data_IF_637300160021
#
_entry.id   IF_637300160021
#
_cell.length_a   1.000
_cell.length_b   1.000
_cell.length_c   1.000
_cell.angle_alpha   90.00
_cell.angle_beta   90.00
_cell.angle_gamma   90.00
#
_symmetry.space_group_name_H-M   'P 1'
#
loop_
_entity.id
_entity.type
_entity.pdbx_description
1 polymer ?
#
# COMPACT_ATOMS: atom_id res chain seq x y z
N UNK A 1 -47.21 25.36 58.43
CA UNK A 1 -46.37 26.51 56.88
C UNK A 1 -44.58 26.55 57.35
N UNK A 2 -43.76 25.44 56.41
CA UNK A 2 -42.72 24.94 56.92
C UNK A 2 -41.72 26.69 56.41
N UNK A 3 -41.10 26.90 57.41
CA UNK A 3 -40.29 28.49 56.42
C UNK A 3 -39.36 28.30 55.87
N UNK A 4 -39.53 28.10 54.59
CA UNK A 4 -38.40 28.77 53.59
C UNK A 4 -37.44 29.15 54.02
N UNK A 5 -36.53 28.81 53.89
CA UNK A 5 -34.94 29.95 53.94
C UNK A 5 -34.56 29.83 53.03
N UNK A 6 -34.65 31.15 52.39
CA UNK A 6 -33.53 31.44 51.11
C UNK A 6 -31.97 30.96 50.89
N UNK A 7 -32.17 30.43 50.33
CA UNK A 7 -31.09 29.08 49.96
C UNK A 7 -29.74 30.14 49.40
N UNK A 8 -29.02 30.53 49.83
CA UNK A 8 -28.00 31.23 48.77
C UNK A 8 -27.22 30.02 48.03
N UNK A 9 -27.50 30.23 46.19
CA UNK A 9 -27.31 29.38 45.61
C UNK A 9 -25.54 29.90 45.93
N UNK A 10 -25.42 28.26 45.62
CA UNK A 10 -23.53 28.21 45.47
C UNK A 10 -23.22 29.06 44.27
N UNK A 11 -21.65 29.05 44.15
CA UNK A 11 -21.11 29.79 42.82
C UNK A 11 -21.30 28.78 41.83
N UNK A 12 -21.17 27.77 42.02
CA UNK A 12 -21.34 26.84 41.14
C UNK A 12 -23.21 27.03 40.44
N UNK A 13 -23.89 26.87 41.04
CA UNK A 13 -25.51 26.76 41.03
C UNK A 13 -25.64 27.80 40.00
N UNK A 14 -25.19 29.00 40.60
CA UNK A 14 -25.49 30.33 39.97
C UNK A 14 -24.48 30.24 38.60
N UNK A 15 -23.82 29.45 38.17
CA UNK A 15 -23.18 29.62 36.80
C UNK A 15 -23.41 28.81 36.24
N UNK A 16 -24.26 28.05 36.77
CA UNK A 16 -25.61 26.50 35.85
C UNK A 16 -26.68 27.29 35.74
N UNK A 17 -27.03 28.25 36.26
CA UNK A 17 -28.69 29.22 36.13
C UNK A 17 -28.24 30.13 35.16
N UNK A 18 -26.72 30.42 35.31
CA UNK A 18 -26.29 31.56 33.75
C UNK A 18 -26.40 31.18 32.42
N UNK A 19 -25.66 30.06 32.36
CA UNK A 19 -25.21 29.24 31.33
C UNK A 19 -26.93 28.39 30.26
N UNK A 20 -27.71 28.17 32.20
CA UNK A 20 -29.04 27.77 31.14
C UNK A 20 -29.80 28.53 30.33
N UNK A 21 -29.86 29.86 31.01
CA UNK A 21 -30.62 31.09 30.95
C UNK A 21 -29.98 31.37 29.76
N UNK A 22 -28.70 31.59 29.09
CA UNK A 22 -27.78 32.00 28.19
C UNK A 22 -28.08 30.79 27.17
N UNK A 23 -28.59 29.54 27.40
CA UNK A 23 -28.65 28.41 26.30
C UNK A 23 -30.08 28.36 25.85
N UNK A 24 -30.51 28.97 26.93
CA UNK A 24 -32.13 29.21 26.03
C UNK A 24 -32.16 30.24 25.46
N UNK A 25 -31.58 31.43 25.86
CA UNK A 25 -31.93 32.87 24.76
C UNK A 25 -30.97 32.52 23.53
N UNK A 26 -30.38 32.08 23.31
CA UNK A 26 -29.20 31.40 22.11
C UNK A 26 -29.51 30.22 21.71
N UNK A 27 -30.05 28.98 22.12
CA UNK A 27 -29.93 27.65 21.60
C UNK A 27 -30.33 28.00 20.14
N UNK A 28 -30.37 28.75 19.40
CA UNK A 28 -30.59 28.44 17.73
C UNK A 28 -28.69 28.78 17.29
N UNK A 29 -28.54 29.73 18.00
CA UNK A 29 -26.91 30.21 17.67
C UNK A 29 -25.88 28.87 18.21
N UNK A 30 -26.69 28.31 19.48
CA UNK A 30 -25.73 27.28 19.78
C UNK A 30 -25.38 26.20 18.78
N UNK A 31 -27.02 25.68 18.75
CA UNK A 31 -27.27 24.50 17.77
C UNK A 31 -26.34 24.97 16.19
N UNK A 32 -26.28 26.17 15.58
CA UNK A 32 -25.69 26.65 14.70
C UNK A 32 -24.22 26.69 14.60
N UNK A 33 -23.86 26.96 15.75
CA UNK A 33 -22.57 26.77 15.87
C UNK A 33 -22.07 25.12 15.95
N UNK A 34 -22.57 24.50 16.86
CA UNK A 34 -22.24 23.26 17.08
C UNK A 34 -22.65 22.67 15.18
N UNK A 35 -23.11 23.07 14.35
CA UNK A 35 -23.20 22.39 13.13
C UNK A 35 -21.79 22.57 12.42
N UNK A 36 -21.95 23.99 12.73
CA UNK A 36 -20.09 24.35 11.73
C UNK A 36 -19.42 24.15 12.33
N UNK A 37 -19.23 23.58 13.32
CA UNK A 37 -18.18 22.95 14.06
C UNK A 37 -17.92 21.78 13.44
N UNK A 38 -19.08 21.08 13.46
CA UNK A 38 -18.77 19.60 13.12
C UNK A 38 -18.62 19.44 11.50
N UNK A 39 -19.40 20.44 10.63
CA UNK A 39 -18.61 20.72 9.23
C UNK A 39 -17.32 20.82 9.27
N UNK A 40 -17.02 21.80 10.29
CA UNK A 40 -15.31 21.94 9.88
C UNK A 40 -14.55 20.91 10.40
N UNK A 41 -15.09 19.96 12.12
CA UNK A 41 -14.20 18.77 11.55
C UNK A 41 -14.17 17.98 10.66
N UNK A 42 -15.44 17.46 9.96
CA UNK A 42 -15.68 16.60 8.91
C UNK A 42 -14.58 17.03 8.01
N UNK A 43 -14.83 17.90 7.58
CA UNK A 43 -14.15 18.56 6.23
C UNK A 43 -12.12 18.49 6.75
N UNK A 44 -12.15 18.80 7.75
CA UNK A 44 -10.99 18.54 8.72
C UNK A 44 -9.96 17.19 8.59
N UNK A 45 -10.76 16.41 9.43
CA UNK A 45 -10.22 14.78 8.92
C UNK A 45 -10.44 14.78 7.35
N UNK A 46 -11.43 14.40 6.93
CA UNK A 46 -11.38 14.74 5.38
C UNK A 46 -10.37 15.16 4.13
N UNK A 47 -9.81 16.27 4.67
CA UNK A 47 -8.56 16.74 4.27
C UNK A 47 -7.39 15.79 4.80
N UNK A 48 -7.76 16.06 6.35
CA UNK A 48 -6.41 15.45 6.59
C UNK A 48 -5.92 13.77 6.81
N UNK A 49 -7.18 13.05 5.86
CA UNK A 49 -6.96 11.94 5.73
C UNK A 49 -6.18 11.99 3.79
N UNK A 50 -6.87 12.94 3.14
CA UNK A 50 -6.55 12.88 1.70
C UNK A 50 -4.88 13.35 1.95
N UNK A 51 -4.19 14.53 2.51
CA UNK A 51 -2.99 14.81 2.90
C UNK A 51 -2.20 13.42 3.45
N UNK A 52 -2.47 12.78 4.39
CA UNK A 52 -1.74 11.88 5.15
C UNK A 52 -1.83 10.97 4.12
N UNK A 53 -2.80 10.07 3.22
CA UNK A 53 -2.62 9.30 1.90
C UNK A 53 -1.62 9.78 1.13
N UNK A 54 -1.58 10.90 0.56
CA UNK A 54 -0.77 11.67 -0.14
C UNK A 54 0.77 11.66 0.28
N UNK A 55 0.82 12.43 1.62
CA UNK A 55 1.99 11.86 2.20
C UNK A 55 3.11 10.60 2.23
N UNK A 56 2.16 9.37 2.49
CA UNK A 56 2.27 8.05 3.15
C UNK A 56 2.60 7.71 1.30
N UNK A 57 2.40 8.30 0.33
CA UNK A 57 2.28 8.10 -0.73
C UNK A 57 3.56 8.21 -0.96
N UNK A 58 3.76 9.67 -0.54
CA UNK A 58 5.23 10.40 -0.87
C UNK A 58 6.71 9.46 -0.04
N UNK A 59 6.19 9.46 1.18
CA UNK A 59 7.17 9.39 2.18
C UNK A 59 7.78 7.85 2.07
N UNK A 60 7.13 7.25 1.42
CA UNK A 60 7.41 5.89 1.51
C UNK A 60 8.37 5.81 0.23
N UNK A 61 8.21 6.32 -0.95
CA UNK A 61 8.99 6.46 -2.37
C UNK A 61 8.11 5.05 -3.15
N UNK A 62 7.18 5.26 -2.97
CA UNK A 62 6.44 3.47 -3.65
C UNK A 62 7.06 3.56 -5.06
N UNK A 63 7.32 4.29 -5.81
CA UNK A 63 7.86 4.28 -7.05
C UNK A 63 9.28 3.87 -6.72
N UNK A 64 9.93 4.12 -5.78
CA UNK A 64 11.36 3.86 -5.90
C UNK A 64 11.35 1.74 -5.10
N UNK A 65 10.29 1.63 -4.70
CA UNK A 65 9.75 0.49 -3.73
C UNK A 65 9.90 -0.30 -4.99
N UNK A 66 9.02 -0.42 -5.74
CA UNK A 66 8.11 -0.87 -7.10
C UNK A 66 9.27 -0.89 -7.99
N UNK A 67 9.94 0.13 -8.24
CA UNK A 67 11.71 -0.09 -9.12
C UNK A 67 12.36 -1.09 -8.53
N UNK A 68 13.34 -0.90 -7.34
CA UNK A 68 13.95 -2.16 -6.71
C UNK A 68 13.37 -3.28 -7.20
N UNK A 69 12.09 -3.78 -6.10
CA UNK A 69 11.12 -5.09 -6.54
C UNK A 69 11.50 -5.37 -8.02
N UNK A 70 10.52 -4.65 -8.56
CA UNK A 70 10.52 -4.73 -10.15
C UNK A 70 12.04 -5.58 -10.74
N UNK A 71 13.13 -4.72 -10.40
CA UNK A 71 14.44 -5.02 -10.68
C UNK A 71 14.90 -6.35 -10.28
N UNK A 72 14.60 -6.52 -8.79
CA UNK A 72 14.88 -8.33 -8.23
C UNK A 72 14.00 -9.18 -8.80
N UNK A 73 12.75 -8.84 -9.51
CA UNK A 73 12.11 -9.97 -10.00
C UNK A 73 12.03 -9.91 -11.27
N UNK A 74 12.93 -9.10 -12.04
CA UNK A 74 13.30 -9.40 -13.05
C UNK A 74 14.83 -10.30 -13.86
N UNK A 75 15.63 -10.05 -12.54
CA UNK A 75 17.39 -10.32 -12.60
C UNK A 75 17.03 -11.73 -12.66
N UNK A 76 18.31 -12.33 -13.92
CA UNK A 76 17.90 -13.60 -13.97
C UNK A 76 18.65 -14.43 -13.45
N UNK A 77 18.30 -15.20 -12.75
CA UNK A 77 19.01 -16.14 -11.83
C UNK A 77 18.87 -17.68 -12.43
N UNK A 78 20.11 -18.32 -11.64
CA UNK A 78 21.28 -19.35 -12.12
C UNK A 78 19.85 -20.32 -11.72
N UNK A 79 20.19 -21.83 -12.17
CA UNK A 79 19.14 -22.84 -12.18
C UNK A 79 19.52 -23.43 -10.85
N UNK A 80 20.43 -23.50 -9.98
CA UNK A 80 20.83 -23.87 -8.49
C UNK A 80 19.96 -22.89 -7.60
N UNK A 81 19.40 -21.29 -8.12
CA UNK A 81 19.04 -21.26 -6.90
C UNK A 81 17.61 -21.51 -7.07
N UNK A 82 16.70 -21.85 -8.20
CA UNK A 82 15.29 -22.47 -8.04
C UNK A 82 15.50 -23.65 -7.56
N UNK A 83 16.43 -24.65 -7.33
CA UNK A 83 16.20 -26.06 -6.36
C UNK A 83 16.49 -25.48 -5.08
N UNK A 84 17.25 -24.25 -4.47
CA UNK A 84 16.69 -24.18 -2.95
C UNK A 84 15.08 -23.68 -3.34
N UNK A 85 14.47 -24.55 -2.25
CA UNK A 85 13.21 -24.24 -1.64
C UNK A 85 13.47 -22.63 -0.78
N UNK A 86 14.00 -22.53 0.25
CA UNK A 86 14.05 -21.24 0.60
C UNK A 86 14.13 -19.85 -0.07
N UNK A 87 14.50 -20.00 -1.05
CA UNK A 87 14.82 -19.29 -2.14
C UNK A 87 13.21 -18.91 -2.83
N UNK A 88 12.98 -20.19 -3.20
CA UNK A 88 11.68 -19.70 -3.90
C UNK A 88 10.81 -19.63 -3.55
N UNK A 89 10.34 -19.57 -2.23
CA UNK A 89 9.69 -19.24 -1.09
C UNK A 89 9.32 -17.15 -1.34
N UNK A 90 11.00 -17.27 -0.93
CA UNK A 90 10.73 -15.56 -0.75
C UNK A 90 10.63 -14.72 -2.21
N UNK A 91 11.19 -15.68 -3.11
CA UNK A 91 10.89 -14.93 -4.05
C UNK A 91 9.37 -14.94 -5.00
N UNK A 92 8.36 -15.89 -4.27
CA UNK A 92 7.27 -15.68 -4.63
C UNK A 92 6.66 -14.61 -3.21
N UNK A 93 7.07 -14.77 -2.36
CA UNK A 93 6.29 -13.86 -1.30
C UNK A 93 7.08 -12.52 -1.89
N UNK A 94 7.97 -12.10 -2.31
CA UNK A 94 8.49 -10.66 -3.10
C UNK A 94 7.57 -10.62 -4.06
N UNK A 95 7.26 -11.35 -4.75
CA UNK A 95 5.97 -10.95 -5.94
C UNK A 95 5.07 -10.83 -5.20
N UNK A 96 4.40 -11.70 -4.44
CA UNK A 96 3.68 -11.44 -3.78
C UNK A 96 2.93 -10.10 -3.27
N UNK A 97 3.73 -9.71 -2.62
CA UNK A 97 4.22 -8.24 -1.47
C UNK A 97 3.83 -7.06 -3.20
N UNK A 98 4.69 -7.77 -4.00
CA UNK A 98 5.35 -6.31 -5.35
C UNK A 98 3.55 -6.43 -5.78
N UNK A 99 3.13 -7.13 -6.06
CA UNK A 99 1.75 -7.00 -6.53
C UNK A 99 0.67 -6.33 -5.72
N UNK A 100 0.82 -6.53 -3.94
CA UNK A 100 -0.04 -5.47 -3.54
C UNK A 100 0.25 -4.38 -3.27
N UNK A 101 1.43 -3.85 -3.31
CA UNK A 101 1.86 -2.45 -3.79
C UNK A 101 1.49 -1.89 -4.50
N UNK A 102 1.73 -2.78 -5.53
CA UNK A 102 0.79 -2.15 -6.95
C UNK A 102 -0.39 -1.65 -7.19
N UNK A 103 -0.97 -2.33 -6.41
CA UNK A 103 -2.74 -2.67 -6.50
C UNK A 103 -2.81 -1.22 -5.48
N UNK A 104 -2.15 -1.37 -4.20
CA UNK A 104 -2.15 -0.34 -3.39
C UNK A 104 -1.99 1.43 -3.93
N UNK A 105 -0.94 0.98 -4.74
CA UNK A 105 -0.34 2.55 -5.46
C UNK A 105 -1.23 3.05 -6.16
N UNK A 106 -2.03 2.12 -6.85
CA UNK A 106 -3.07 2.28 -8.02
C UNK A 106 -4.26 2.74 -7.82
N UNK A 107 -4.29 2.19 -5.79
CA UNK A 107 -5.75 3.23 -5.21
C UNK A 107 -5.76 4.71 -5.21
N UNK A 108 -7.21 4.99 -5.50
CA UNK A 108 -7.26 6.27 -4.81
C UNK A 108 -8.10 6.38 -3.29
N UNK A 109 -7.69 7.81 -3.25
CA UNK A 109 -8.54 7.96 -1.44
C UNK A 109 -9.75 7.11 -1.60
N UNK A 110 -10.69 7.49 -2.74
CA UNK A 110 -12.44 6.82 -2.79
C UNK A 110 -12.78 5.29 -2.76
N UNK A 111 -11.49 4.34 -2.47
CA UNK A 111 -10.83 3.43 -2.98
C UNK A 111 -10.84 2.57 -3.76
N UNK A 112 -11.11 3.49 -5.10
CA UNK A 112 -11.43 3.21 -6.10
C UNK A 112 -9.97 2.98 -7.02
N UNK A 113 -9.94 1.91 -7.67
CA UNK A 113 -9.06 1.14 -8.55
C UNK A 113 -8.55 2.18 -9.81
N UNK A 114 -7.49 2.88 -9.69
CA UNK A 114 -7.02 3.62 -10.84
C UNK A 114 -6.30 2.68 -11.74
N UNK A 115 -6.91 2.12 -13.00
CA UNK A 115 -6.53 0.65 -13.94
C UNK A 115 -5.53 1.77 -14.85
N UNK A 116 -5.71 2.94 -14.96
CA UNK A 116 -5.12 3.79 -16.04
C UNK A 116 -4.17 4.52 -15.38
N UNK A 117 -3.46 4.92 -13.99
CA UNK A 117 -2.47 5.76 -13.05
C UNK A 117 -1.94 5.72 -14.22
N UNK A 118 -1.31 6.53 -14.91
CA UNK A 118 -0.12 6.35 -16.17
C UNK A 118 1.47 6.28 -15.36
N UNK A 119 1.47 6.77 -13.92
CA UNK A 119 2.87 6.60 -13.14
C UNK A 119 3.14 5.48 -12.80
N UNK A 120 1.70 4.27 -12.74
CA UNK A 120 2.36 3.02 -11.80
C UNK A 120 1.87 1.70 -13.35
N UNK A 121 1.66 2.51 -14.56
CA UNK A 121 1.29 1.44 -15.12
C UNK A 121 2.71 0.72 -16.13
N UNK A 122 3.74 1.41 -15.83
CA UNK A 122 5.09 0.31 -16.12
C UNK A 122 5.49 -0.55 -15.11
N UNK A 123 4.80 -0.65 -14.13
CA UNK A 123 4.68 -1.78 -13.54
C UNK A 123 3.62 -2.78 -13.33
N UNK A 124 2.59 -2.97 -14.34
CA UNK A 124 2.06 -3.97 -14.77
C UNK A 124 2.69 -5.13 -15.61
N UNK A 125 3.61 -4.73 -16.61
CA UNK A 125 4.50 -5.63 -17.38
C UNK A 125 5.66 -5.69 -16.36
N UNK A 126 5.70 -7.05 -15.47
CA UNK A 126 6.81 -7.24 -14.86
C UNK A 126 7.08 -8.71 -16.01
N UNK A 127 8.12 -8.98 -16.31
CA UNK A 127 9.05 -9.75 -16.93
C UNK A 127 9.49 -11.31 -16.07
N UNK A 128 8.58 -12.21 -14.88
CA UNK A 128 8.65 -12.72 -14.08
C UNK A 128 10.39 -13.43 -15.00
N UNK A 129 11.35 -13.92 -14.29
CA UNK A 129 12.27 -14.37 -14.62
C UNK A 129 12.66 -15.68 -15.25
N UNK A 130 12.92 -15.47 -16.54
CA UNK A 130 13.31 -16.77 -17.67
C UNK A 130 14.85 -16.91 -16.75
N UNK A 131 14.90 -18.90 -16.45
CA UNK A 131 15.89 -19.21 -16.47
C UNK A 131 16.89 -18.80 -16.94
N UNK A 132 18.15 -18.66 -16.21
CA UNK A 132 19.07 -18.76 -17.26
C UNK A 132 19.38 -20.19 -17.79
N UNK A 133 19.32 -20.62 -18.94
CA UNK A 133 19.42 -22.38 -19.46
C UNK A 133 21.27 -22.24 -19.90
N UNK A 134 21.53 -22.88 -18.97
CA UNK A 134 23.38 -23.01 -19.74
C UNK A 134 23.06 -23.81 -20.62
N UNK A 135 22.92 -23.08 -21.63
CA UNK A 135 22.61 -24.19 -23.05
C UNK A 135 24.55 -24.49 -23.60
N UNK A 136 25.07 -24.46 -23.04
CA UNK A 136 26.73 -24.93 -23.45
C UNK A 136 26.66 -26.43 -22.55
N UNK A 137 26.01 -26.48 -21.99
CA UNK A 137 26.01 -28.49 -21.20
C UNK A 137 25.32 -29.64 -22.30
N UNK A 138 24.56 -29.08 -23.32
CA UNK A 138 23.97 -29.67 -24.27
C UNK A 138 24.73 -29.55 -25.90
N UNK A 139 25.68 -28.13 -25.63
CA UNK A 139 26.57 -28.64 -27.35
C UNK A 139 27.69 -29.29 -27.01
N UNK A 140 27.86 -29.15 -25.80
CA UNK A 140 29.01 -30.07 -25.91
C UNK A 140 28.87 -31.64 -25.83
N UNK A 141 27.56 -32.11 -25.30
CA UNK A 141 27.40 -33.12 -26.06
C UNK A 141 26.33 -33.36 -26.83
N UNK A 142 26.26 -32.77 -28.12
CA UNK A 142 25.75 -32.83 -29.17
C UNK A 142 26.59 -32.65 -30.17
N UNK A 143 28.15 -32.17 -29.69
CA UNK A 143 28.96 -31.73 -30.43
C UNK A 143 29.67 -33.46 -30.52
N UNK A 144 29.89 -34.07 -29.17
CA UNK A 144 30.69 -35.19 -29.14
C UNK A 144 29.80 -36.40 -29.55
N UNK A 145 28.91 -36.37 -29.39
CA UNK A 145 27.75 -37.56 -29.96
C UNK A 145 28.38 -37.71 -32.09
N UNK A 146 27.85 -36.28 -32.24
CA UNK A 146 28.60 -36.12 -34.00
C UNK A 146 29.92 -36.50 -34.03
N UNK A 147 30.78 -36.03 -33.79
CA UNK A 147 32.19 -36.86 -34.05
C UNK A 147 32.88 -38.33 -33.40
N UNK A 148 31.81 -38.98 -32.68
CA UNK A 148 32.02 -40.18 -32.14
C UNK A 148 31.23 -41.40 -32.92
N UNK A 149 30.87 -40.85 -34.18
CA UNK A 149 29.59 -41.81 -35.13
C UNK A 149 30.34 -41.65 -36.79
N UNK A 150 31.53 -40.87 -36.55
CA UNK A 150 32.23 -40.86 -38.09
C UNK A 150 33.64 -41.69 -38.27
N UNK A 151 34.02 -42.71 -37.57
CA UNK A 151 35.31 -43.07 -37.57
C UNK A 151 35.31 -44.74 -37.20
N UNK A 152 34.10 -45.42 -37.74
CA UNK A 152 34.45 -46.47 -37.23
C UNK A 152 33.46 -47.55 -38.39
N UNK A 153 33.37 -47.12 -39.60
CA UNK A 153 32.79 -47.98 -40.86
C UNK A 153 34.10 -47.27 -41.99
N UNK A 154 34.77 -48.03 -41.72
CA UNK A 154 36.36 -47.94 -43.19
C UNK A 154 37.56 -49.03 -42.12
N UNK A 155 37.58 -50.17 -42.10
CA UNK A 155 38.78 -51.20 -42.07
C UNK A 155 38.30 -52.71 -42.23
N UNK A 156 38.68 -52.71 -43.78
CA UNK A 156 39.37 -54.28 -44.15
C UNK A 156 38.14 -55.31 -43.94
#
# INVERSE_FOLDING_TARGET
>A
MKKYHSRRLTTTENTFALLWVFAIENWTKIILYGFVLFFLLRITLYLLSTYLYQFFKWILQIKKLLEISKEILEKPYEEFHWNDYEFCKRYLDLYAKFRELRVASKKNNSNTLDVNSMEFMRFDDVKLCRMIRNSKKNKEKECNYEEEFDEEEESE
#
